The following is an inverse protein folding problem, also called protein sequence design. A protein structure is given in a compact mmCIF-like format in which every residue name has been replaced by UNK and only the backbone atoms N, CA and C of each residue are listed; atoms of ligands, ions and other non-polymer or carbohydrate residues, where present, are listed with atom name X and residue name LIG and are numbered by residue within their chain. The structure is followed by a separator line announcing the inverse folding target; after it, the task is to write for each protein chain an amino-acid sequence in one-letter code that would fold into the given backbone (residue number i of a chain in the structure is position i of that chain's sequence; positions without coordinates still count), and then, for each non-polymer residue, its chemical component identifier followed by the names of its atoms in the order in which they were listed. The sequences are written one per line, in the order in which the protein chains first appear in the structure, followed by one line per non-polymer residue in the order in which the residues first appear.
data_IF_287910252835
#
_entry.id   IF_287910252835
#
_cell.length_a   1.000
_cell.length_b   1.000
_cell.length_c   1.000
_cell.angle_alpha   90.00
_cell.angle_beta   90.00
_cell.angle_gamma   90.00
#
_symmetry.space_group_name_H-M   'P 1'
#
loop_
_entity.id
_entity.type
_entity.pdbx_description
1 polymer ?
#
# COMPACT_ATOMS: atom_id res chain seq x y z
N UNK A 1 -33.02 -5.54 -18.16
CA UNK A 1 -32.99 -5.71 -17.09
C UNK A 1 -31.41 -6.26 -17.05
N UNK A 2 -30.39 -5.04 -17.24
CA UNK A 2 -28.85 -5.87 -17.49
C UNK A 2 -28.20 -6.19 -15.82
N UNK A 3 -27.91 -8.04 -16.07
CA UNK A 3 -27.59 -8.28 -15.49
C UNK A 3 -25.96 -7.80 -14.60
N UNK A 4 -25.97 -7.37 -13.35
CA UNK A 4 -24.89 -7.07 -12.74
C UNK A 4 -23.77 -7.77 -13.24
N UNK A 5 -22.45 -6.58 -13.61
CA UNK A 5 -21.30 -7.52 -13.70
C UNK A 5 -20.88 -8.75 -12.64
N UNK A 6 -19.92 -9.59 -12.77
CA UNK A 6 -19.45 -10.64 -12.17
C UNK A 6 -18.45 -10.28 -10.79
N UNK A 7 -18.92 -9.99 -9.53
CA UNK A 7 -18.12 -8.88 -8.83
C UNK A 7 -17.11 -10.43 -8.43
N UNK A 8 -15.42 -10.14 -9.00
CA UNK A 8 -14.66 -10.55 -9.34
C UNK A 8 -13.93 -11.13 -8.21
N UNK A 9 -13.96 -11.89 -7.64
CA UNK A 9 -13.38 -12.50 -6.21
C UNK A 9 -11.99 -12.96 -6.17
N UNK A 10 -11.32 -11.63 -5.67
CA UNK A 10 -10.07 -11.21 -5.90
C UNK A 10 -9.25 -13.32 -5.13
N UNK A 11 -8.84 -13.39 -5.76
CA UNK A 11 -8.28 -14.81 -4.81
C UNK A 11 -7.38 -14.64 -3.88
N UNK A 12 -7.31 -15.88 -2.78
CA UNK A 12 -6.66 -15.18 -1.90
C UNK A 12 -5.00 -15.03 -2.25
N UNK A 13 -4.46 -14.40 -2.47
CA UNK A 13 -3.11 -14.13 -2.90
C UNK A 13 -2.04 -14.93 -1.55
N UNK A 14 -1.17 -15.59 -2.52
CA UNK A 14 -0.30 -16.30 -1.06
C UNK A 14 0.36 -15.34 -0.61
N UNK A 15 1.05 -15.30 0.70
CA UNK A 15 1.34 -14.46 1.51
C UNK A 15 2.92 -13.55 1.22
N UNK A 16 2.88 -13.07 0.03
CA UNK A 16 4.57 -12.59 0.09
C UNK A 16 4.79 -11.97 0.99
N UNK A 17 6.11 -12.47 1.31
CA UNK A 17 7.00 -12.24 2.85
C UNK A 17 6.81 -10.79 3.41
N UNK A 18 5.63 -10.60 3.75
CA UNK A 18 6.01 -9.03 4.42
C UNK A 18 6.97 -8.45 4.45
N UNK A 19 6.89 -7.21 3.45
CA UNK A 19 8.68 -6.87 3.76
C UNK A 19 8.48 -6.07 5.11
N UNK A 20 9.24 -6.63 5.92
CA UNK A 20 9.31 -5.89 7.32
C UNK A 20 10.41 -5.28 7.10
N UNK A 21 10.84 -5.54 6.57
CA UNK A 21 12.80 -4.67 6.19
C UNK A 21 11.66 -2.75 5.77
N UNK A 22 10.39 -3.21 5.31
CA UNK A 22 10.12 -1.38 5.45
C UNK A 22 9.52 -0.88 6.63
N UNK A 23 9.11 -1.77 7.55
CA UNK A 23 8.29 -1.24 8.90
C UNK A 23 10.19 -0.99 10.03
N UNK A 24 11.11 -1.38 9.76
CA UNK A 24 12.07 -1.78 10.19
C UNK A 24 13.05 0.11 10.26
N UNK A 25 12.91 0.81 8.79
CA UNK A 25 13.10 2.09 8.78
C UNK A 25 11.99 3.21 10.06
N UNK A 26 10.95 2.63 10.44
CA UNK A 26 10.15 3.16 11.56
C UNK A 26 10.78 3.68 12.38
N UNK A 27 10.79 4.98 13.48
CA UNK A 27 10.78 4.46 15.20
C UNK A 27 9.30 3.26 15.10
N UNK A 28 9.86 2.66 16.46
CA UNK A 28 8.73 1.44 16.77
C UNK A 28 7.13 1.95 17.26
N UNK A 29 7.10 3.34 17.31
CA UNK A 29 6.24 3.51 18.06
C UNK A 29 5.36 4.06 16.74
N UNK A 30 5.64 4.38 15.45
CA UNK A 30 5.22 4.98 14.25
C UNK A 30 5.03 3.39 13.45
N UNK A 31 5.95 2.46 13.72
CA UNK A 31 5.93 1.13 13.21
C UNK A 31 5.00 0.59 13.44
N UNK A 32 4.74 0.27 14.86
CA UNK A 32 3.52 -0.21 15.56
C UNK A 32 1.78 -0.04 14.80
N UNK A 33 1.65 1.62 14.82
CA UNK A 33 0.56 2.13 14.31
C UNK A 33 0.36 1.91 12.94
N UNK A 34 1.65 1.90 12.06
CA UNK A 34 1.25 1.68 10.76
C UNK A 34 1.21 0.40 10.08
N UNK A 35 1.48 -0.62 10.77
CA UNK A 35 1.56 -1.94 10.80
C UNK A 35 0.21 -2.57 11.72
N UNK A 36 -0.31 -2.05 12.26
CA UNK A 36 -2.05 -2.48 12.29
C UNK A 36 -2.48 -1.92 11.37
N UNK A 37 -2.66 -0.56 11.31
CA UNK A 37 -3.43 0.17 10.45
C UNK A 37 -3.77 -0.23 9.25
N UNK A 38 -2.61 -1.02 8.50
CA UNK A 38 -2.26 -1.96 7.23
C UNK A 38 -2.26 -3.10 7.21
N UNK A 39 -2.38 -3.74 8.12
CA UNK A 39 -2.24 -5.29 8.23
C UNK A 39 -1.01 -5.86 8.01
N UNK A 40 0.00 -5.21 8.25
CA UNK A 40 1.27 -5.71 7.72
C UNK A 40 1.82 -6.79 9.13
N UNK A 41 1.33 -5.99 10.56
CA UNK A 41 1.31 -6.86 11.83
C UNK A 41 0.43 -7.65 12.01
N UNK A 42 -0.84 -7.44 11.26
CA UNK A 42 -1.72 -8.66 11.38
C UNK A 42 -1.82 -10.27 11.19
N UNK A 43 -1.80 -11.16 11.16
CA UNK A 43 -1.67 -12.50 11.19
C UNK A 43 -2.78 -12.86 9.59
N UNK A 44 -3.55 -12.10 9.49
CA UNK A 44 -4.80 -12.53 8.72
C UNK A 44 -4.41 -11.25 7.25
N UNK A 45 -3.73 -10.19 7.57
CA UNK A 45 -2.95 -9.72 6.95
C UNK A 45 -4.04 -7.99 6.61
N UNK A 46 -5.21 -8.40 8.01
CA UNK A 46 -6.73 -7.23 7.53
C UNK A 46 -5.91 -5.86 8.52
N UNK A 47 -6.13 -4.81 8.07
CA UNK A 47 -5.70 -3.76 8.87
C UNK A 47 -6.97 -3.72 9.73
N UNK A 48 -6.10 -3.21 11.38
CA UNK A 48 -7.68 -2.55 12.04
C UNK A 48 -7.60 -1.41 11.73
N UNK A 49 -8.79 -0.68 12.26
CA UNK A 49 -9.59 0.48 12.55
C UNK A 49 -8.61 1.29 13.29
N UNK A 50 -8.90 2.69 13.45
CA UNK A 50 -8.01 4.12 14.08
C UNK A 50 -8.35 3.91 15.67
N UNK A 51 -9.83 3.30 15.64
CA UNK A 51 -10.45 3.04 17.12
C UNK A 51 -9.62 1.62 17.91
N UNK A 52 -9.79 0.81 16.80
CA UNK A 52 -8.89 -0.96 17.56
C UNK A 52 -7.63 -0.55 17.95
N UNK A 53 -6.77 0.16 16.89
CA UNK A 53 -5.34 0.78 17.51
C UNK A 53 -5.34 1.34 18.35
N UNK A 54 -6.24 2.36 18.52
CA UNK A 54 -6.09 3.68 19.90
C UNK A 54 -6.52 2.73 20.96
N UNK A 55 -7.24 1.24 21.57
CA UNK A 55 -7.34 0.81 22.27
C UNK A 55 -6.32 -0.24 22.66
N UNK A 56 -5.76 -0.63 21.52
CA UNK A 56 -4.53 -1.96 21.41
C UNK A 56 -3.23 -1.24 22.11
N UNK A 57 -2.93 -0.03 21.88
CA UNK A 57 -1.75 0.40 22.01
C UNK A 57 -2.24 1.52 22.77
N UNK A 58 -2.96 1.93 23.43
CA UNK A 58 -3.41 2.66 24.75
C UNK A 58 -3.61 4.55 24.49
N UNK A 59 -3.75 4.84 23.11
CA UNK A 59 -3.87 5.76 22.83
C UNK A 59 -4.88 6.51 22.72
N UNK A 60 -5.09 7.67 21.89
CA UNK A 60 -6.38 8.49 21.30
C UNK A 60 -6.30 8.10 19.70
N UNK A 61 -7.69 8.23 20.01
CA UNK A 61 -7.61 8.54 17.82
C UNK A 61 -6.90 9.74 17.13
N UNK A 62 -6.70 10.84 18.21
CA UNK A 62 -5.77 11.47 17.29
C UNK A 62 -4.36 11.17 17.25
N UNK A 63 -3.98 10.56 18.92
CA UNK A 63 -2.06 10.45 18.85
C UNK A 63 -1.97 9.65 17.37
N UNK A 64 -3.01 8.56 17.44
CA UNK A 64 -3.45 7.10 16.11
C UNK A 64 -3.20 8.03 14.89
N UNK A 65 -3.95 9.08 14.73
CA UNK A 65 -4.20 9.75 12.59
C UNK A 65 -2.57 10.72 12.95
N UNK A 66 -1.97 11.13 13.70
CA UNK A 66 -0.94 11.94 13.78
C UNK A 66 0.18 10.93 14.00
N UNK A 67 0.41 9.79 14.46
CA UNK A 67 1.60 8.72 14.30
C UNK A 67 1.52 8.27 12.95
N UNK A 68 0.57 7.93 11.74
CA UNK A 68 0.12 6.97 11.01
C UNK A 68 0.35 8.66 9.77
N UNK A 69 0.04 9.58 10.03
CA UNK A 69 0.02 10.64 9.09
C UNK A 69 2.24 10.44 8.88
N UNK A 70 2.64 10.81 10.12
CA UNK A 70 4.28 10.49 10.55
C UNK A 70 4.59 9.80 9.93
N UNK A 71 4.12 8.53 10.14
CA UNK A 71 4.61 7.39 9.39
C UNK A 71 4.60 7.25 8.18
N UNK A 72 3.61 7.31 7.65
CA UNK A 72 3.49 7.13 5.94
C UNK A 72 4.39 8.19 5.35
N UNK A 73 4.41 9.63 5.86
CA UNK A 73 5.29 10.59 5.59
C UNK A 73 6.92 10.28 5.01
N UNK A 74 7.35 9.23 6.75
CA UNK A 74 8.37 8.96 6.57
C UNK A 74 9.11 7.55 5.78
N UNK A 75 8.02 6.40 5.37
CA UNK A 75 7.66 5.60 4.21
C UNK A 75 8.35 6.79 3.09
N UNK A 76 6.94 7.39 2.44
CA UNK A 76 7.32 7.97 1.33
C UNK A 76 8.51 8.62 0.52
N UNK A 77 9.00 9.21 1.94
CA UNK A 77 10.33 9.88 1.71
C UNK A 77 11.44 8.57 1.51
N UNK A 78 11.42 7.69 1.98
CA UNK A 78 12.02 6.23 2.24
C UNK A 78 12.27 5.90 0.64
N UNK A 79 11.08 5.81 0.23
CA UNK A 79 10.76 5.43 -1.29
C UNK A 79 11.07 6.65 -2.47
N UNK A 80 10.84 7.58 -2.18
CA UNK A 80 11.26 8.48 -3.16
C UNK A 80 13.09 8.40 -3.34
N UNK A 81 13.79 7.99 -2.52
CA UNK A 81 15.19 7.82 -2.58
C UNK A 81 15.72 6.18 -3.40
N UNK A 82 14.62 5.37 -3.53
CA UNK A 82 14.90 4.36 -4.11
C UNK A 82 14.09 4.40 -5.71
N UNK A 83 15.02 4.78 -6.42
CA UNK A 83 14.50 5.37 -7.74
C UNK A 83 15.16 3.80 -8.85
N UNK A 84 14.41 2.72 -8.57
CA UNK A 84 14.11 2.36 -9.50
C UNK A 84 13.11 2.94 -10.22
N UNK A 85 13.63 3.79 -10.53
CA UNK A 85 12.31 4.48 -12.20
C UNK A 85 12.58 4.01 -13.02
N UNK A 86 11.13 2.79 -13.30
CA UNK A 86 11.33 2.16 -14.74
C UNK A 86 11.98 2.71 -15.62
N UNK A 87 12.88 1.87 -16.33
CA UNK A 87 13.93 2.90 -17.30
C UNK A 87 13.27 3.52 -18.12
N UNK A 88 13.37 4.62 -18.57
CA UNK A 88 12.86 5.54 -19.17
C UNK A 88 13.09 4.91 -20.83
N UNK A 89 12.83 3.60 -21.12
CA UNK A 89 12.50 3.31 -22.21
C UNK A 89 12.24 4.17 -23.55
N UNK A 90 12.64 3.86 -24.73
CA UNK A 90 12.46 4.98 -25.48
C UNK A 90 10.83 5.34 -26.05
N UNK A 91 10.82 6.64 -26.17
CA UNK A 91 9.16 7.15 -26.05
C UNK A 91 8.34 6.39 -27.14
N UNK A 92 7.48 5.73 -26.70
CA UNK A 92 6.41 5.09 -27.56
C UNK A 92 6.56 5.43 -28.77
N UNK A 93 6.73 5.46 -29.90
CA UNK A 93 6.86 5.74 -31.53
C UNK A 93 4.92 6.04 -31.74
N UNK A 94 5.35 7.44 -31.79
CA UNK A 94 3.50 7.82 -31.81
C UNK A 94 3.04 7.39 -33.66
N UNK A 95 3.45 6.44 -33.88
CA UNK A 95 2.84 5.96 -35.14
C UNK A 95 2.57 4.12 -35.42
N UNK A 96 1.76 4.00 -34.65
CA UNK A 96 1.46 2.47 -34.69
C UNK A 96 0.10 2.14 -34.85
N UNK A 97 -0.65 2.71 -34.64
CA UNK A 97 -2.13 3.21 -34.27
C UNK A 97 -3.10 2.84 -35.74
N UNK A 98 -1.95 3.58 -36.70
CA UNK A 98 -3.14 3.99 -38.60
C UNK A 98 -2.71 2.80 -39.28
N UNK A 99 -1.77 1.52 -39.38
CA UNK A 99 -1.82 0.49 -40.13
C UNK A 99 -2.31 -0.78 -40.36
N UNK A 100 -3.21 -0.78 -38.81
CA UNK A 100 -3.71 -2.44 -38.28
C UNK A 100 -5.02 -2.45 -39.28
N UNK A 101 -5.57 -1.48 -39.34
CA UNK A 101 -7.31 -1.63 -39.87
C UNK A 101 -7.38 -1.57 -41.57
N UNK A 102 -6.42 -1.73 -42.59
CA UNK A 102 -6.61 -1.66 -43.76
C UNK A 102 -6.66 -3.42 -44.16
N UNK A 103 -7.33 -3.74 -44.22
CA UNK A 103 -7.55 -5.09 -45.28
C UNK A 103 -8.85 -5.68 -45.11
#
# INVERSE_FOLDING_TARGET
MTPAPPVTVSEPREPASVDTDLLDRLPADLAAVVGLRFGLLCEDGVGLTIQEVADRLGLTRWQVRDREGRGLSRLREGLARVTRRAPQGEPIPRSSIGRAFDC
#
